data_IF_493717811635
#
_entry.id   IF_493717811635
#
_cell.length_a   1.000
_cell.length_b   1.000
_cell.length_c   1.000
_cell.angle_alpha   90.00
_cell.angle_beta   90.00
_cell.angle_gamma   90.00
#
_symmetry.space_group_name_H-M   'P 1'
#
loop_
_entity.id
_entity.type
_entity.pdbx_description
1 polymer ?
#
# COMPACT_ATOMS: atom_id res chain seq x y z
N UNK A 1 10.73 10.41 6.78
CA UNK A 1 11.34 11.14 8.11
C UNK A 1 11.25 9.67 8.79
N UNK A 2 12.29 9.22 8.11
CA UNK A 2 12.82 7.84 8.39
C UNK A 2 13.87 7.66 7.90
N UNK A 3 15.28 8.02 7.85
CA UNK A 3 16.53 7.86 7.27
C UNK A 3 17.47 7.09 8.09
N UNK A 4 16.55 5.31 7.76
CA UNK A 4 17.67 4.66 8.53
C UNK A 4 18.96 4.40 7.61
N UNK A 5 20.05 4.39 8.35
CA UNK A 5 21.07 4.14 7.92
C UNK A 5 21.52 2.75 7.69
N UNK A 6 22.26 2.03 7.04
CA UNK A 6 23.00 0.53 7.43
C UNK A 6 23.50 0.12 8.33
N UNK A 7 24.07 1.51 9.37
CA UNK A 7 24.68 1.39 10.74
C UNK A 7 23.41 1.12 11.67
N UNK A 8 22.06 1.83 11.40
CA UNK A 8 20.93 1.93 12.70
C UNK A 8 20.47 0.25 12.11
N UNK A 9 20.61 -0.08 10.91
CA UNK A 9 19.54 -1.34 10.88
C UNK A 9 20.25 -2.32 11.83
N UNK A 10 21.49 -2.13 11.18
CA UNK A 10 22.18 -3.38 11.83
C UNK A 10 21.90 -3.11 13.59
N UNK A 11 22.23 -2.48 14.20
CA UNK A 11 21.34 -2.19 15.88
C UNK A 11 20.51 -2.40 16.30
N UNK A 12 19.50 -2.02 14.86
CA UNK A 12 18.12 -2.62 15.21
C UNK A 12 18.01 -4.30 15.26
N UNK A 13 18.74 -4.50 14.36
CA UNK A 13 18.63 -5.97 14.41
C UNK A 13 19.22 -6.81 15.35
N UNK A 14 20.67 -6.86 15.79
CA UNK A 14 21.21 -7.02 17.27
C UNK A 14 19.98 -6.83 18.53
N UNK A 15 19.31 -5.65 18.44
CA UNK A 15 18.68 -5.33 19.44
C UNK A 15 17.23 -6.34 19.35
N UNK A 16 16.56 -6.43 18.63
CA UNK A 16 15.84 -7.62 18.20
C UNK A 16 16.32 -8.90 18.71
N UNK A 17 17.50 -9.41 17.65
CA UNK A 17 18.12 -10.40 18.49
C UNK A 17 18.31 -10.52 19.79
N UNK A 18 19.09 -9.76 20.43
CA UNK A 18 19.15 -9.59 22.07
C UNK A 18 17.63 -9.85 22.56
N UNK A 19 16.53 -9.00 22.62
CA UNK A 19 14.99 -8.97 23.06
C UNK A 19 14.45 -10.72 22.55
N UNK A 20 14.61 -11.23 21.53
CA UNK A 20 14.06 -12.14 21.12
C UNK A 20 14.36 -13.50 20.97
N UNK A 21 16.19 -12.95 20.61
CA UNK A 21 16.68 -14.43 20.25
C UNK A 21 16.93 -14.96 18.80
N UNK A 22 17.75 -15.01 18.54
CA UNK A 22 18.11 -15.35 17.57
C UNK A 22 17.94 -16.94 16.93
N UNK A 23 17.48 -17.30 17.35
CA UNK A 23 16.40 -18.74 16.95
C UNK A 23 15.02 -18.68 17.17
N UNK A 24 14.36 -17.35 17.29
CA UNK A 24 13.03 -17.14 17.52
C UNK A 24 12.60 -16.32 16.00
N UNK A 25 13.47 -15.49 15.90
CA UNK A 25 13.06 -14.22 14.43
C UNK A 25 12.90 -15.12 13.28
N UNK A 26 14.00 -16.16 13.00
CA UNK A 26 13.77 -17.02 11.64
C UNK A 26 12.55 -18.36 11.66
N UNK A 27 12.34 -18.51 13.08
CA UNK A 27 10.96 -19.50 13.13
C UNK A 27 9.81 -18.50 13.07
N UNK A 28 9.81 -17.33 13.37
CA UNK A 28 8.76 -16.23 13.03
C UNK A 28 8.18 -15.83 12.01
N UNK A 29 9.49 -15.71 11.33
CA UNK A 29 9.61 -15.37 9.50
C UNK A 29 8.67 -16.32 8.94
N UNK A 30 9.17 -17.59 9.37
CA UNK A 30 8.91 -18.94 8.51
C UNK A 30 7.54 -19.01 8.72
N UNK A 31 7.16 -18.84 10.07
CA UNK A 31 5.59 -19.04 10.25
C UNK A 31 4.45 -17.64 9.29
N UNK A 32 4.90 -17.04 9.56
CA UNK A 32 4.89 -15.87 8.68
C UNK A 32 4.47 -15.90 7.58
N UNK A 33 5.47 -15.97 7.31
CA UNK A 33 5.73 -16.85 5.37
C UNK A 33 5.00 -17.66 4.98
N UNK A 34 4.53 -19.42 5.80
CA UNK A 34 3.54 -20.26 5.67
C UNK A 34 2.52 -19.49 5.35
N UNK A 35 1.88 -18.82 6.43
CA UNK A 35 0.68 -17.91 6.43
C UNK A 35 0.09 -17.23 5.38
N UNK A 36 1.21 -16.34 4.55
CA UNK A 36 1.18 -15.54 3.58
C UNK A 36 1.25 -16.15 2.29
N UNK A 37 1.67 -17.59 2.31
CA UNK A 37 1.72 -18.46 1.08
C UNK A 37 0.41 -19.13 1.21
N UNK A 38 -0.41 -19.29 2.10
CA UNK A 38 -1.27 -20.09 2.15
C UNK A 38 -2.94 -19.07 2.28
N UNK A 39 -2.76 -18.05 2.06
CA UNK A 39 -3.31 -16.52 2.15
C UNK A 39 -3.79 -16.17 0.89
N UNK A 40 -2.17 -16.35 0.25
CA UNK A 40 -2.01 -16.14 -1.24
C UNK A 40 -2.46 -17.19 -2.36
N UNK A 41 -2.65 -18.43 -1.77
CA UNK A 41 -3.29 -19.55 -2.51
C UNK A 41 -5.13 -19.81 -2.56
N UNK A 42 -5.78 -19.59 -0.97
CA UNK A 42 -7.03 -19.28 -1.27
C UNK A 42 -7.23 -17.80 -1.90
N UNK A 43 -6.81 -16.88 -1.91
CA UNK A 43 -7.06 -15.47 -2.17
C UNK A 43 -7.01 -15.79 -4.52
N UNK A 44 -5.79 -16.64 -4.56
CA UNK A 44 -5.90 -16.96 -5.86
C UNK A 44 -7.20 -18.09 -6.49
N UNK A 45 -7.51 -19.38 -5.47
CA UNK A 45 -8.56 -20.19 -5.44
C UNK A 45 -9.81 -19.38 -5.55
N UNK A 46 -9.91 -18.63 -4.62
CA UNK A 46 -11.88 -17.70 -4.55
C UNK A 46 -11.73 -17.40 -5.71
N UNK A 47 -10.63 -16.40 -5.90
CA UNK A 47 -10.76 -15.48 -7.68
C UNK A 47 -10.90 -16.29 -9.13
N UNK A 48 -10.48 -17.98 -8.58
CA UNK A 48 -10.44 -18.63 -10.22
C UNK A 48 -12.23 -19.32 -9.82
N UNK A 49 -12.72 -19.27 -8.60
CA UNK A 49 -13.93 -19.47 -8.74
C UNK A 49 -14.88 -18.86 -8.90
N UNK A 50 -14.65 -17.38 -8.29
CA UNK A 50 -15.65 -16.46 -9.04
C UNK A 50 -15.80 -16.10 -10.72
N UNK A 51 -14.39 -16.11 -11.25
CA UNK A 51 -14.44 -16.09 -12.69
C UNK A 51 -14.93 -17.17 -13.28
N UNK A 52 -14.92 -18.65 -13.07
CA UNK A 52 -15.77 -19.64 -13.43
C UNK A 52 -17.38 -19.54 -13.23
N UNK A 53 -18.10 -19.31 -11.52
CA UNK A 53 -19.10 -19.12 -11.69
C UNK A 53 -20.43 -17.74 -12.01
N UNK A 54 -19.58 -16.76 -12.39
CA UNK A 54 -19.98 -15.58 -12.76
C UNK A 54 -20.00 -15.22 -14.61
N UNK A 55 -19.59 -16.12 -15.12
CA UNK A 55 -19.33 -16.24 -16.65
C UNK A 55 -18.68 -14.85 -17.23
N UNK A 56 -18.41 -14.61 -18.57
CA UNK A 56 -17.68 -13.93 -19.34
C UNK A 56 -17.89 -12.09 -18.58
N UNK A 57 -18.79 -11.72 -17.79
CA UNK A 57 -18.79 -10.37 -17.50
C UNK A 57 -18.55 -10.00 -16.65
N UNK A 58 -17.72 -10.69 -16.09
CA UNK A 58 -17.14 -10.30 -14.90
C UNK A 58 -15.00 -10.64 -15.07
N UNK A 59 -15.24 -11.15 -16.54
CA UNK A 59 -13.29 -11.58 -17.08
C UNK A 59 -13.27 -10.59 -17.13
N UNK A 60 -13.91 -9.36 -16.87
CA UNK A 60 -12.56 -7.65 -17.03
C UNK A 60 -12.94 -7.34 -15.44
N UNK A 61 -13.26 -7.57 -14.77
CA UNK A 61 -12.59 -7.35 -13.42
C UNK A 61 -10.83 -8.04 -13.19
N UNK A 62 -10.32 -6.81 -13.80
CA UNK A 62 -8.96 -6.72 -13.84
C UNK A 62 -8.60 -7.03 -12.29
N UNK A 63 -8.13 -8.32 -12.39
CA UNK A 63 -7.43 -8.75 -10.77
C UNK A 63 -5.71 -8.42 -10.95
N UNK A 64 -5.61 -7.86 -11.45
CA UNK A 64 -4.18 -7.57 -11.78
C UNK A 64 -3.52 -6.11 -10.80
N UNK A 65 -4.76 -5.27 -10.64
CA UNK A 65 -4.96 -4.07 -10.11
C UNK A 65 -4.93 -4.42 -8.62
N UNK A 66 -5.04 -5.73 -8.11
CA UNK A 66 -5.18 -6.23 -6.47
C UNK A 66 -3.43 -6.36 -6.36
N UNK A 67 -2.91 -6.86 -7.33
CA UNK A 67 -1.89 -6.99 -7.00
C UNK A 67 -0.47 -6.41 -6.05
N UNK A 68 -0.69 -6.74 -4.52
CA UNK A 68 -0.44 -5.82 -3.70
C UNK A 68 1.26 -5.38 -3.80
N UNK A 69 1.90 -5.84 -4.36
CA UNK A 69 3.34 -5.12 -5.00
C UNK A 69 2.68 -4.40 -6.10
N UNK A 70 2.28 -3.69 -6.60
CA UNK A 70 1.18 -2.71 -7.43
C UNK A 70 0.69 -1.77 -6.73
N UNK A 71 -0.36 -1.98 -6.16
CA UNK A 71 -0.72 -1.62 -4.88
C UNK A 71 -0.30 -0.73 -4.01
N UNK A 72 0.81 -1.43 -2.73
CA UNK A 72 1.87 -0.53 -2.40
C UNK A 72 2.62 0.19 -2.82
N UNK A 73 2.96 -0.34 -3.78
CA UNK A 73 4.20 0.99 -5.05
C UNK A 73 2.99 2.05 -5.53
N UNK A 74 1.68 2.36 -6.01
CA UNK A 74 1.21 3.20 -5.89
C UNK A 74 0.82 4.28 -4.24
N UNK A 75 0.85 3.43 -3.33
CA UNK A 75 0.21 3.88 -2.35
C UNK A 75 1.92 4.99 -1.32
N UNK A 76 2.96 4.31 -1.62
CA UNK A 76 3.64 4.44 -0.60
C UNK A 76 4.95 5.17 -1.96
N UNK A 77 4.03 5.85 -2.86
CA UNK A 77 4.86 6.59 -3.94
C UNK A 77 4.02 7.83 -4.29
N UNK A 78 3.06 8.53 -3.78
CA UNK A 78 2.36 9.06 -3.36
C UNK A 78 1.89 9.56 -2.17
N UNK A 79 3.09 11.18 -2.10
CA UNK A 79 3.30 11.46 -0.68
C UNK A 79 1.76 12.08 -0.83
N UNK A 80 1.62 12.49 0.52
CA UNK A 80 -0.29 12.85 0.50
C UNK A 80 -0.27 14.49 0.60
N UNK A 81 -0.58 14.43 -0.86
CA UNK A 81 -0.49 16.13 -1.04
C UNK A 81 -1.16 16.87 0.29
N UNK A 82 -0.83 18.12 0.67
CA UNK A 82 -1.35 18.92 1.71
C UNK A 82 -3.22 19.49 1.15
N UNK A 83 -3.83 19.18 1.50
CA UNK A 83 -5.43 19.21 1.13
C UNK A 83 -5.35 21.01 0.85
N UNK A 84 -4.94 21.14 -0.82
CA UNK A 84 -5.49 22.63 -1.31
C UNK A 84 -6.89 23.03 -1.50
N UNK A 85 -7.82 23.28 -0.71
CA UNK A 85 -8.88 23.45 -0.69
C UNK A 85 -9.06 23.89 -2.35
N UNK A 86 -10.12 23.30 -2.81
CA UNK A 86 -10.34 24.12 -4.10
C UNK A 86 -11.55 25.44 -4.12
N UNK A 87 -9.85 26.29 -4.91
CA UNK A 87 -11.22 27.65 -4.39
C UNK A 87 -11.84 27.82 -5.43
N UNK A 88 -13.20 27.94 -5.22
CA UNK A 88 -14.58 27.86 -5.57
C UNK A 88 -14.24 28.54 -7.07
N UNK A 89 -14.11 27.75 -8.19
CA UNK A 89 -14.18 28.38 -9.14
C UNK A 89 -15.59 28.77 -10.11
N UNK A 90 -16.06 29.33 -10.04
CA UNK A 90 -17.59 29.72 -11.10
C UNK A 90 -17.12 29.44 -12.47
N UNK A 91 -17.58 28.75 -12.86
CA UNK A 91 -17.87 28.66 -14.07
C UNK A 91 -16.01 28.58 -14.66
N UNK A 92 -14.71 27.91 -14.13
CA UNK A 92 -14.16 28.24 -14.45
C UNK A 92 -13.06 29.42 -14.57
N UNK A 93 -13.95 30.52 -14.44
CA UNK A 93 -13.02 31.74 -13.89
C UNK A 93 -12.65 31.98 -12.69
N UNK A 94 -11.46 32.47 -11.97
CA UNK A 94 -11.23 33.12 -10.89
C UNK A 94 -11.81 34.62 -10.86
N UNK A 95 -12.73 34.64 -9.76
CA UNK A 95 -13.51 35.98 -9.82
C UNK A 95 -12.15 36.60 -10.58
N UNK A 96 -12.44 38.33 -11.05
CA UNK A 96 -11.80 39.12 -10.80
C UNK A 96 -11.38 39.90 -9.43
N UNK A 97 -10.60 39.95 -8.60
CA UNK A 97 -10.29 40.46 -7.30
C UNK A 97 -10.34 42.47 -8.01
N UNK A 98 -11.29 42.56 -7.29
CA UNK A 98 -11.33 44.51 -7.48
C UNK A 98 -10.09 45.14 -6.86
N UNK A 99 -9.16 45.02 -6.72
CA UNK A 99 -8.33 46.00 -6.31
C UNK A 99 -8.58 47.25 -5.35
N UNK A 100 -9.55 48.05 -5.73
CA UNK A 100 -9.72 48.98 -5.52
C UNK A 100 -10.79 49.01 -4.53
N UNK A 101 -11.32 47.59 -3.93
CA UNK A 101 -12.15 47.51 -2.58
C UNK A 101 -10.98 47.90 -0.89
N UNK A 102 -11.05 49.24 -0.96
CA UNK A 102 -10.45 49.56 0.42
C UNK A 102 -11.67 50.28 0.97
#
# INVERSE_FOLDING_TARGET
MFNISGGEFVVLLLLALLIFGPDQLPKAAQQIGRVLRQLRTMANSASNDIKQGLGPEFKDFDVQDLNPKRFVQKHFWEEPEPDQRPAVRLNGKRPPFDDEAT
#
